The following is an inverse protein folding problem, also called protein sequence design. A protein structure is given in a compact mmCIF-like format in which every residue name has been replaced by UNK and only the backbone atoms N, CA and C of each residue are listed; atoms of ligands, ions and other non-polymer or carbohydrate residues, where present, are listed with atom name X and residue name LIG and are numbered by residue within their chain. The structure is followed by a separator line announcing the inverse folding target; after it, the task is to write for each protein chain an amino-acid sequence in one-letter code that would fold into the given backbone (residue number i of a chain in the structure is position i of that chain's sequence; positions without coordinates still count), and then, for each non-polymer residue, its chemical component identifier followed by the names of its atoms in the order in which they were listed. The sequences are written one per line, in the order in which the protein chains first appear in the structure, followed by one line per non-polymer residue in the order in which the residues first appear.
data_IF_060527957576
#
_entry.id   IF_060527957576
#
_cell.length_a   1.000
_cell.length_b   1.000
_cell.length_c   1.000
_cell.angle_alpha   90.00
_cell.angle_beta   90.00
_cell.angle_gamma   90.00
#
_symmetry.space_group_name_H-M   'P 1'
#
loop_
_entity.id
_entity.type
_entity.pdbx_description
1 polymer ?
#
# COMPACT_ATOMS: atom_id res chain seq x y z
N UNK A 1 -2.38 2.39 21.06
CA UNK A 1 -1.98 1.55 19.91
C UNK A 1 -3.41 0.83 18.78
N UNK A 2 -4.09 0.57 19.28
CA UNK A 2 -5.23 0.06 18.48
C UNK A 2 -5.96 1.32 17.28
N UNK A 3 -5.61 2.78 18.72
CA UNK A 3 -6.02 3.91 17.34
C UNK A 3 -4.97 4.21 16.43
N UNK A 4 -3.87 3.91 16.58
CA UNK A 4 -2.88 4.26 15.36
C UNK A 4 -2.68 3.26 14.04
N UNK A 5 -2.52 1.94 14.88
CA UNK A 5 -3.14 1.37 13.94
C UNK A 5 -4.74 1.27 13.04
N UNK A 6 -5.53 2.12 13.78
CA UNK A 6 -6.79 2.24 12.74
C UNK A 6 -6.70 3.14 11.89
N UNK A 7 -5.69 4.49 12.10
CA UNK A 7 -5.44 5.16 11.52
C UNK A 7 -4.43 4.72 10.20
N UNK A 8 -3.43 3.67 10.72
CA UNK A 8 -2.87 3.43 9.19
C UNK A 8 -3.84 2.73 8.59
N UNK A 9 -4.17 1.60 9.31
CA UNK A 9 -5.65 1.00 8.12
C UNK A 9 -6.45 1.68 7.50
N UNK A 10 -7.34 2.50 7.99
CA UNK A 10 -8.13 3.58 6.72
C UNK A 10 -6.96 4.32 5.67
N UNK A 11 -5.97 4.87 6.16
CA UNK A 11 -5.13 5.38 5.19
C UNK A 11 -4.39 4.83 4.33
N UNK A 12 -4.18 3.69 4.74
CA UNK A 12 -3.24 2.22 3.65
C UNK A 12 -4.54 1.80 3.08
N UNK A 13 -5.75 1.84 2.97
CA UNK A 13 -6.60 1.03 2.20
C UNK A 13 -7.06 2.15 1.41
N UNK A 14 -7.46 3.65 1.84
CA UNK A 14 -7.49 4.89 1.29
C UNK A 14 -6.86 4.91 -0.43
N UNK A 15 -5.46 5.05 0.21
CA UNK A 15 -3.96 5.11 -0.61
C UNK A 15 -4.31 4.11 -1.74
N UNK A 16 -4.36 2.50 -1.40
CA UNK A 16 -4.49 1.97 -2.16
C UNK A 16 -5.59 1.63 -2.55
N UNK A 17 -7.04 2.21 -2.62
CA UNK A 17 -8.28 2.59 -3.62
C UNK A 17 -8.19 3.73 -4.54
N UNK A 18 -7.43 4.50 -4.31
CA UNK A 18 -7.08 5.44 -5.21
C UNK A 18 -5.85 5.05 -6.47
N UNK A 19 -5.11 3.91 -6.02
CA UNK A 19 -4.01 3.80 -6.83
C UNK A 19 -4.71 2.76 -8.20
N UNK A 20 -5.75 1.93 -7.26
CA UNK A 20 -6.59 0.89 -8.10
C UNK A 20 -7.26 2.09 -8.87
N UNK A 21 -7.67 3.21 -8.81
CA UNK A 21 -8.78 4.29 -9.65
C UNK A 21 -7.51 4.59 -10.80
N UNK A 22 -6.66 5.02 -10.36
CA UNK A 22 -5.75 5.53 -11.29
C UNK A 22 -4.78 4.44 -11.82
N UNK A 23 -4.63 3.22 -12.17
CA UNK A 23 -4.71 2.28 -12.86
C UNK A 23 -5.81 2.41 -14.08
N UNK A 24 -7.07 2.04 -14.09
CA UNK A 24 -8.15 2.13 -14.83
C UNK A 24 -7.50 3.78 -15.72
N UNK A 25 -7.27 4.60 -15.31
CA UNK A 25 -6.87 5.98 -16.03
C UNK A 25 -5.33 6.09 -16.62
N UNK A 26 -4.50 5.08 -16.64
CA UNK A 26 -2.90 5.66 -16.32
C UNK A 26 -2.49 7.19 -16.21
N UNK A 27 -3.18 6.92 -15.04
CA UNK A 27 -2.43 8.61 -14.92
C UNK A 27 -1.36 8.25 -13.94
N UNK A 28 0.21 8.14 -14.78
CA UNK A 28 1.17 7.59 -13.96
C UNK A 28 1.84 8.56 -12.86
N UNK A 29 1.86 9.83 -13.25
CA UNK A 29 2.11 10.74 -12.36
C UNK A 29 1.62 11.03 -11.16
N UNK A 30 -0.19 10.50 -11.29
CA UNK A 30 -0.62 10.14 -9.35
C UNK A 30 -0.35 8.93 -9.33
N UNK A 31 -0.46 8.51 -10.40
CA UNK A 31 0.31 6.95 -9.70
C UNK A 31 1.57 6.83 -8.69
N UNK A 32 2.75 7.36 -9.35
CA UNK A 32 3.76 7.98 -8.64
C UNK A 32 3.65 8.33 -6.97
N UNK A 33 2.77 9.50 -7.23
CA UNK A 33 2.45 9.99 -5.85
C UNK A 33 1.97 9.38 -4.80
N UNK A 34 0.98 8.29 -5.33
CA UNK A 34 0.12 7.86 -4.34
C UNK A 34 1.10 6.24 -3.67
N UNK A 35 2.38 5.77 -4.83
CA UNK A 35 3.24 4.94 -4.63
C UNK A 35 3.82 5.40 -3.31
N UNK A 36 4.67 6.65 -3.73
CA UNK A 36 5.60 7.68 -2.50
C UNK A 36 4.61 7.58 -1.13
N UNK A 37 3.51 7.82 -1.29
CA UNK A 37 2.61 8.06 -0.23
C UNK A 37 2.40 6.70 0.76
N UNK A 38 2.17 5.77 -0.12
CA UNK A 38 2.44 4.12 0.39
C UNK A 38 3.20 4.21 1.44
N UNK A 39 4.67 3.98 0.38
CA UNK A 39 6.00 4.00 1.44
C UNK A 39 6.19 4.72 2.57
N UNK A 40 6.10 6.32 2.56
CA UNK A 40 6.00 6.77 3.18
C UNK A 40 4.94 6.05 4.64
N UNK A 41 3.90 5.85 4.42
CA UNK A 41 2.63 5.55 5.68
C UNK A 41 3.64 3.59 5.90
N UNK A 42 4.21 3.07 5.42
CA UNK A 42 4.39 1.46 5.61
C UNK A 42 5.95 1.93 6.50
N UNK A 43 6.69 3.11 5.88
CA UNK A 43 7.93 3.21 6.99
C UNK A 43 7.16 3.88 8.39
N UNK A 44 6.99 5.09 8.65
CA UNK A 44 6.03 5.56 9.98
C UNK A 44 5.60 4.45 10.75
N UNK A 45 4.96 3.41 9.93
CA UNK A 45 4.16 2.23 10.69
C UNK A 45 5.11 0.74 11.05
N UNK A 46 6.28 1.28 10.47
CA UNK A 46 7.17 -0.16 10.26
C UNK A 46 6.85 -1.80 9.69
N UNK A 47 6.02 -0.70 8.51
CA UNK A 47 5.06 -2.16 8.04
C UNK A 47 6.42 -2.11 6.54
N UNK A 48 7.56 -3.32 7.14
CA UNK A 48 8.86 -3.20 5.83
C UNK A 48 8.02 -4.37 4.68
N UNK A 49 7.31 -5.18 4.65
CA UNK A 49 6.96 -5.92 3.45
C UNK A 49 6.37 -4.47 2.43
N UNK A 50 5.70 -3.86 2.89
CA UNK A 50 4.67 -3.44 2.10
C UNK A 50 5.63 -2.06 1.65
N UNK A 51 6.71 -1.61 2.44
CA UNK A 51 7.80 -0.09 2.04
C UNK A 51 8.32 -1.31 0.95
N UNK A 52 8.94 -1.88 0.92
CA UNK A 52 10.10 -2.79 0.27
C UNK A 52 8.69 -2.88 -1.37
N UNK A 53 7.54 -3.59 -1.32
CA UNK A 53 6.54 -3.68 -2.16
C UNK A 53 6.32 -1.97 -3.02
N UNK A 54 6.42 -1.20 -2.47
CA UNK A 54 6.19 0.29 -2.59
C UNK A 54 7.54 0.76 -3.67
N UNK A 55 8.33 0.25 -2.95
CA UNK A 55 9.75 0.58 -3.34
C UNK A 55 10.40 -0.06 -4.76
N UNK A 56 10.12 -1.56 -4.64
CA UNK A 56 9.69 -2.13 -5.83
C UNK A 56 9.05 -1.41 -7.12
N UNK A 57 7.29 -0.89 -7.00
CA UNK A 57 6.22 -0.15 -8.00
C UNK A 57 7.30 0.90 -8.21
N UNK A 58 7.50 1.88 -7.05
CA UNK A 58 8.69 2.69 -7.57
C UNK A 58 9.35 2.49 -8.77
N UNK A 59 10.19 1.75 -8.43
CA UNK A 59 11.47 1.53 -9.41
C UNK A 59 11.32 0.79 -10.50
N UNK A 60 10.05 0.08 -10.98
CA UNK A 60 8.84 -0.42 -12.06
C UNK A 60 8.55 0.91 -12.76
N UNK A 61 8.07 2.33 -11.95
CA UNK A 61 7.56 3.18 -12.63
C UNK A 61 9.03 4.43 -13.56
N UNK A 62 9.96 4.35 -12.71
CA UNK A 62 10.89 4.96 -12.86
C UNK A 62 11.74 4.24 -14.45
N UNK A 63 11.75 3.09 -14.88
CA UNK A 63 12.36 2.28 -15.92
C UNK A 63 10.91 2.82 -17.37
N UNK A 64 9.94 2.93 -17.16
CA UNK A 64 8.86 3.31 -17.94
C UNK A 64 8.34 1.57 -18.30
N UNK A 65 8.78 0.72 -17.73
CA UNK A 65 8.35 -0.37 -18.57
C UNK A 65 6.97 -1.10 -18.02
N UNK A 66 6.00 -0.71 -19.16
CA UNK A 66 4.49 -0.82 -18.26
C UNK A 66 4.18 -2.16 -18.07
N UNK A 67 4.57 -3.28 -18.51
CA UNK A 67 4.46 -4.53 -17.93
C UNK A 67 5.14 -5.16 -16.59
N UNK A 68 6.16 -4.44 -16.45
CA UNK A 68 6.67 -4.73 -15.17
C UNK A 68 6.37 -3.80 -13.76
N UNK A 69 5.59 -2.73 -14.38
CA UNK A 69 4.72 -1.76 -13.46
C UNK A 69 3.44 -2.49 -13.04
N UNK A 70 2.57 -3.00 -13.59
CA UNK A 70 1.44 -3.60 -13.48
C UNK A 70 1.81 -4.55 -12.78
N UNK A 71 2.43 -5.42 -13.12
CA UNK A 71 3.52 -6.68 -12.13
C UNK A 71 3.82 -6.20 -10.62
N UNK A 72 4.76 -5.28 -10.80
CA UNK A 72 4.89 -4.92 -9.72
C UNK A 72 3.82 -3.75 -8.62
N UNK A 73 2.80 -3.52 -9.38
CA UNK A 73 1.32 -2.75 -8.86
C UNK A 73 0.57 -3.87 -8.04
N UNK A 74 0.40 -4.78 -8.98
CA UNK A 74 -0.41 -6.11 -8.52
C UNK A 74 0.67 -6.74 -7.06
N UNK A 75 1.64 -6.83 -7.45
CA UNK A 75 2.35 -7.36 -6.25
C UNK A 75 2.35 -6.57 -4.64
N UNK A 76 2.70 -5.23 -5.04
CA UNK A 76 1.87 -4.41 -4.05
C UNK A 76 0.49 -4.07 -3.22
N UNK A 77 -0.69 -4.48 -4.32
CA UNK A 77 -1.77 -4.89 -3.65
C UNK A 77 -2.04 -5.87 -2.81
N UNK A 78 -1.34 -6.90 -3.47
CA UNK A 78 -1.49 -8.67 -2.73
C UNK A 78 -0.76 -8.31 -1.11
N UNK A 79 0.56 -7.63 -1.30
CA UNK A 79 0.96 -7.50 0.39
C UNK A 79 0.42 -6.30 1.22
N UNK A 80 -0.41 -5.51 0.49
CA UNK A 80 -1.36 -4.48 1.37
C UNK A 80 -2.28 -4.50 1.57
N UNK A 81 -3.09 -5.61 1.31
CA UNK A 81 -4.13 -6.66 1.30
C UNK A 81 -3.81 -7.70 2.61
N UNK A 82 -2.96 -8.50 2.04
CA UNK A 82 -2.14 -9.56 3.87
C UNK A 82 -2.45 -8.70 4.65
N UNK A 83 -1.49 -7.57 4.45
CA UNK A 83 -0.88 -7.06 6.32
C UNK A 83 -2.00 -6.33 6.60
N UNK A 84 -2.57 -6.01 5.65
CA UNK A 84 -4.24 -5.27 6.68
C UNK A 84 -5.45 -6.19 7.32
N UNK A 85 -5.38 -7.46 6.55
CA UNK A 85 -5.90 -8.17 6.80
C UNK A 85 -5.28 -8.84 8.57
N UNK A 86 -3.84 -9.26 8.11
CA UNK A 86 -3.12 -9.70 9.56
C UNK A 86 -3.43 -8.92 10.30
N UNK A 87 -2.89 -7.81 10.50
CA UNK A 87 -3.29 -6.39 11.23
C UNK A 87 -4.61 -6.62 12.88
N UNK A 88 -5.71 -6.36 11.08
CA UNK A 88 -7.46 -6.22 11.50
C UNK A 88 -7.36 -7.19 11.98
N UNK A 89 -6.54 -8.88 11.77
CA UNK A 89 -7.09 -10.10 12.33
C UNK A 89 -6.53 -10.22 14.52
N UNK A 90 -5.28 -9.79 14.08
CA UNK A 90 -4.55 -9.38 15.51
C UNK A 90 -5.02 -9.05 16.66
N UNK A 91 -5.68 -7.83 16.10
CA UNK A 91 -6.36 -6.74 16.85
C UNK A 91 -7.85 -7.03 17.62
N UNK A 92 -8.66 -7.75 16.39
CA UNK A 92 -9.65 -8.59 16.73
C UNK A 92 -9.53 -9.77 17.49
N UNK A 93 -8.23 -10.69 16.91
CA UNK A 93 -8.94 -11.82 18.19
C UNK A 93 -8.79 -11.21 19.64
N UNK A 94 -7.77 -10.04 19.97
CA UNK A 94 -7.24 -9.72 21.64
C UNK A 94 -8.29 -8.80 21.91
N UNK A 95 -9.49 -8.64 21.44
CA UNK A 95 -10.46 -7.60 21.73
C UNK A 95 -9.74 -6.14 22.34
N UNK A 96 -8.76 -5.85 21.56
CA UNK A 96 -8.44 -4.31 20.74
C UNK A 96 -8.81 -3.97 19.91
N UNK A 97 -10.30 -3.65 20.38
CA UNK A 97 -11.13 -2.57 19.02
C UNK A 97 -9.70 -1.58 18.46
N UNK A 98 -9.99 -2.41 17.13
CA UNK A 98 -9.25 -1.03 16.13
C UNK A 98 -10.29 -0.35 14.74
#
# INVERSE_FOLDING_TARGET
MANLYSEFLQEILSETSELRALLVSKDWDAIHSVIHNIKGLSANFRITDIRAAAEGAQKALATRNYTDIESSLHHLFVITEGASKEIAQYFNQRDLAV
#
